data_IF_188004296595
#
_entry.id   IF_188004296595
#
_cell.length_a   1.000
_cell.length_b   1.000
_cell.length_c   1.000
_cell.angle_alpha   90.00
_cell.angle_beta   90.00
_cell.angle_gamma   90.00
#
_symmetry.space_group_name_H-M   'P 1'
#
loop_
_entity.id
_entity.type
_entity.pdbx_description
1 polymer ?
#
# COMPACT_ATOMS: atom_id res chain seq x y z
N UNK A 1 6.19 -24.99 28.81
CA UNK A 1 6.09 -23.51 29.91
C UNK A 1 6.80 -21.98 29.47
N UNK A 2 6.23 -21.17 28.82
CA UNK A 2 5.36 -20.34 28.47
C UNK A 2 4.75 -20.11 26.99
N UNK A 3 3.37 -19.92 27.05
CA UNK A 3 2.70 -19.90 26.02
C UNK A 3 2.49 -18.16 26.44
N UNK A 4 2.67 -16.99 25.27
CA UNK A 4 2.08 -16.24 24.75
C UNK A 4 2.91 -15.25 24.04
N UNK A 5 2.62 -15.15 22.50
CA UNK A 5 2.38 -14.14 21.89
C UNK A 5 1.60 -14.70 20.79
N UNK A 6 0.29 -14.54 21.43
CA UNK A 6 -1.21 -13.59 20.76
C UNK A 6 -0.62 -12.01 20.40
N UNK A 7 -0.51 -11.99 19.08
CA UNK A 7 0.18 -11.30 18.15
C UNK A 7 -0.60 -10.51 16.87
N UNK A 8 -1.29 -9.89 16.32
CA UNK A 8 -1.91 -9.35 15.33
C UNK A 8 -1.08 -9.60 13.75
N UNK A 9 -1.86 -10.84 13.07
CA UNK A 9 -1.36 -11.69 12.63
C UNK A 9 -1.05 -11.35 10.98
N UNK A 10 -1.71 -10.03 10.56
CA UNK A 10 -1.46 -9.77 9.00
C UNK A 10 -0.31 -8.87 8.94
N UNK A 11 -0.09 -8.57 9.63
CA UNK A 11 0.81 -7.11 9.93
C UNK A 11 2.38 -7.53 9.85
N UNK A 12 3.00 -8.97 10.69
CA UNK A 12 4.16 -9.81 11.09
C UNK A 12 4.72 -9.99 9.51
N UNK A 13 4.14 -10.71 8.56
CA UNK A 13 4.50 -11.08 7.60
C UNK A 13 5.13 -10.12 6.49
N UNK A 14 4.42 -9.07 7.02
CA UNK A 14 4.59 -8.20 5.77
C UNK A 14 5.72 -6.97 6.02
N UNK A 15 6.20 -6.90 7.20
CA UNK A 15 6.97 -5.90 7.48
C UNK A 15 8.89 -6.29 6.38
N UNK A 16 8.59 -7.95 5.66
CA UNK A 16 9.74 -8.32 5.00
C UNK A 16 9.27 -8.26 3.81
N UNK A 17 8.17 -8.14 3.29
CA UNK A 17 7.38 -7.45 2.20
C UNK A 17 7.78 -6.13 2.23
N UNK A 18 7.02 -5.42 3.19
CA UNK A 18 7.71 -3.99 3.35
C UNK A 18 9.31 -3.77 3.03
N UNK A 19 10.47 -4.24 3.48
CA UNK A 19 11.67 -4.18 3.38
C UNK A 19 12.42 -4.60 2.00
N UNK A 20 11.52 -5.63 1.68
CA UNK A 20 11.75 -6.31 0.25
C UNK A 20 10.91 -5.26 -0.95
N UNK A 21 9.95 -4.04 -0.51
CA UNK A 21 9.13 -4.04 -1.27
C UNK A 21 9.47 -3.43 -2.98
N UNK A 22 10.78 -3.48 -3.10
CA UNK A 22 11.15 -3.01 -4.72
C UNK A 22 12.44 -3.83 -4.96
N UNK A 23 12.32 -5.01 -5.51
CA UNK A 23 12.43 -5.88 -6.87
C UNK A 23 12.28 -5.87 -7.76
N UNK A 24 11.94 -5.41 -8.66
CA UNK A 24 11.97 -5.14 -10.64
C UNK A 24 10.76 -4.02 -10.90
N UNK A 25 11.55 -3.06 -11.29
CA UNK A 25 11.78 -2.72 -12.95
C UNK A 25 12.78 -2.76 -13.32
N UNK A 26 12.62 -3.62 -14.85
CA UNK A 26 13.84 -3.45 -15.90
C UNK A 26 14.68 -2.41 -15.99
N UNK A 27 15.76 -1.76 -16.26
CA UNK A 27 16.57 -0.18 -16.66
C UNK A 27 16.11 -0.42 -18.28
N UNK A 28 15.57 0.99 -18.08
CA UNK A 28 15.91 1.34 -19.48
C UNK A 28 14.57 2.11 -20.68
N UNK A 29 14.00 3.17 -20.14
CA UNK A 29 13.07 4.29 -20.93
C UNK A 29 14.10 5.17 -20.39
N UNK A 30 13.89 6.37 -21.52
CA UNK A 30 14.79 7.72 -21.68
C UNK A 30 13.58 8.49 -21.26
N UNK A 31 13.58 9.60 -20.20
CA UNK A 31 12.78 10.66 -20.04
C UNK A 31 11.43 10.41 -20.80
N UNK A 32 10.45 10.83 -20.50
CA UNK A 32 9.00 10.93 -21.16
C UNK A 32 9.09 12.76 -21.82
N UNK A 33 8.96 12.44 -23.03
CA UNK A 33 8.79 14.48 -23.62
C UNK A 33 7.93 15.01 -22.78
N UNK A 34 7.11 16.17 -22.43
CA UNK A 34 6.73 16.70 -21.62
C UNK A 34 5.07 16.71 -22.50
N UNK A 35 4.21 15.63 -22.44
CA UNK A 35 2.84 15.74 -22.45
C UNK A 35 2.51 14.41 -23.22
N UNK A 36 3.14 13.68 -22.86
CA UNK A 36 2.97 11.86 -22.74
C UNK A 36 2.10 11.42 -22.02
N UNK A 37 1.31 11.25 -21.88
CA UNK A 37 0.10 10.42 -20.88
C UNK A 37 1.25 9.19 -20.60
N UNK A 38 1.58 9.00 -19.32
CA UNK A 38 2.52 7.99 -19.10
C UNK A 38 1.75 6.96 -18.83
N UNK A 39 1.50 5.83 -19.16
CA UNK A 39 0.47 4.38 -19.51
C UNK A 39 0.27 4.55 -18.00
N UNK A 40 -1.01 4.75 -17.31
CA UNK A 40 -1.06 4.63 -15.90
C UNK A 40 -1.15 2.94 -16.17
N UNK A 41 -0.18 2.52 -15.68
CA UNK A 41 0.35 0.88 -15.00
C UNK A 41 -1.22 0.62 -14.95
N UNK A 42 -1.50 -0.78 -15.78
CA UNK A 42 -2.88 -1.19 -16.09
C UNK A 42 -2.87 -1.75 -14.57
N UNK A 43 -3.79 -1.05 -13.69
CA UNK A 43 -4.19 -1.70 -11.80
C UNK A 43 -5.30 -2.89 -12.33
N UNK A 44 -4.78 -4.30 -12.33
CA UNK A 44 -5.59 -4.80 -12.23
C UNK A 44 -6.99 -5.06 -11.67
N UNK A 45 -7.70 -5.64 -11.86
CA UNK A 45 -9.48 -5.31 -10.97
C UNK A 45 -8.96 -6.59 -10.23
N UNK A 46 -9.50 -6.82 -9.00
CA UNK A 46 -9.85 -7.92 -7.93
C UNK A 46 -10.01 -9.16 -9.15
N UNK A 47 -11.39 -9.54 -10.05
CA UNK A 47 -11.07 -10.16 -11.10
C UNK A 47 -10.17 -10.85 -11.80
N UNK A 48 -9.40 -9.76 -11.81
CA UNK A 48 -7.99 -10.18 -12.87
C UNK A 48 -6.86 -10.78 -12.07
N UNK A 49 -6.67 -9.99 -11.05
CA UNK A 49 -5.76 -10.31 -9.90
C UNK A 49 -6.40 -12.14 -9.62
N UNK A 50 -7.33 -12.62 -9.41
CA UNK A 50 -7.64 -13.46 -8.88
C UNK A 50 -7.42 -14.58 -9.86
N UNK A 51 -7.99 -14.54 -11.25
CA UNK A 51 -7.78 -14.92 -12.27
C UNK A 51 -6.33 -15.50 -12.93
N UNK A 52 -5.34 -14.63 -12.88
CA UNK A 52 -3.87 -14.18 -12.62
C UNK A 52 -2.97 -15.18 -12.30
N UNK A 53 -3.57 -15.03 -10.49
CA UNK A 53 -3.25 -16.42 -9.53
C UNK A 53 -3.58 -18.09 -9.72
N UNK A 54 -5.37 -17.93 -10.64
CA UNK A 54 -5.37 -19.24 -10.73
C UNK A 54 -4.76 -19.60 -12.22
N UNK A 55 -4.66 -18.92 -12.98
CA UNK A 55 -3.52 -19.53 -13.84
C UNK A 55 -2.11 -19.94 -13.73
N UNK A 56 -1.48 -18.93 -12.94
CA UNK A 56 -0.17 -19.48 -12.18
C UNK A 56 -0.71 -20.71 -11.43
N UNK A 57 -1.24 -21.31 -10.71
CA UNK A 57 -1.39 -22.15 -9.47
C UNK A 57 -1.86 -23.12 -10.46
N UNK A 58 -2.78 -23.38 -11.50
CA UNK A 58 -3.03 -24.47 -12.48
C UNK A 58 -1.49 -25.01 -13.88
N UNK A 59 -0.78 -23.85 -13.43
CA UNK A 59 0.83 -24.32 -14.49
C UNK A 59 1.57 -25.09 -13.80
N UNK A 60 1.73 -24.98 -12.23
CA UNK A 60 2.77 -25.82 -11.33
C UNK A 60 2.44 -26.95 -10.65
N UNK A 61 3.43 -28.10 -10.75
CA UNK A 61 3.10 -29.30 -10.43
C UNK A 61 2.97 -29.31 -8.83
N UNK A 62 1.64 -29.51 -8.99
CA UNK A 62 1.41 -30.11 -7.25
C UNK A 62 1.74 -31.32 -6.77
N UNK A 63 2.00 -32.20 -7.26
CA UNK A 63 2.63 -33.07 -6.98
C UNK A 63 4.70 -33.12 -6.38
N UNK A 64 5.06 -32.27 -7.42
CA UNK A 64 6.39 -31.73 -7.06
C UNK A 64 6.68 -30.66 -5.90
N UNK A 65 5.93 -30.03 -6.21
CA UNK A 65 5.47 -28.54 -5.18
C UNK A 65 5.00 -29.35 -3.96
N UNK A 66 4.37 -30.10 -3.34
CA UNK A 66 4.24 -30.77 -2.10
C UNK A 66 5.54 -31.46 -1.11
N UNK A 67 6.57 -31.76 -2.27
CA UNK A 67 7.57 -32.50 -1.62
C UNK A 67 8.73 -31.96 -1.31
N UNK A 68 8.75 -30.33 -1.92
CA UNK A 68 9.92 -29.58 -1.18
C UNK A 68 9.68 -29.14 0.21
N UNK A 69 11.21 -29.27 0.87
CA UNK A 69 11.63 -29.07 2.27
C UNK A 69 12.64 -28.08 1.87
N UNK A 70 12.88 -27.97 3.19
CA UNK A 70 13.85 -26.96 3.36
C UNK A 70 15.21 -27.44 3.00
N UNK A 71 15.86 -26.75 2.49
CA UNK A 71 17.21 -26.99 1.53
C UNK A 71 17.07 -27.77 0.66
N UNK A 72 16.27 -28.11 -0.43
CA UNK A 72 15.52 -27.96 -1.86
C UNK A 72 16.23 -26.90 -2.44
N UNK A 73 16.18 -25.83 -2.31
CA UNK A 73 16.14 -24.71 -3.34
C UNK A 73 17.26 -25.01 -4.10
N UNK A 74 18.26 -25.41 -4.19
CA UNK A 74 18.70 -26.39 -5.43
C UNK A 74 18.38 -27.06 -6.08
N UNK A 75 17.05 -27.59 -6.06
CA UNK A 75 16.98 -29.08 -6.21
C UNK A 75 16.34 -28.58 -7.83
N UNK A 76 15.85 -29.74 -8.72
CA UNK A 76 15.15 -29.18 -10.26
C UNK A 76 14.10 -28.77 -10.32
N UNK A 77 12.94 -29.34 -8.94
CA UNK A 77 11.59 -29.16 -8.77
C UNK A 77 11.39 -27.96 -8.40
N UNK A 78 12.38 -26.91 -7.67
CA UNK A 78 12.21 -25.66 -6.77
C UNK A 78 12.90 -25.02 -8.13
N UNK A 79 13.83 -25.20 -9.08
CA UNK A 79 14.60 -24.62 -10.19
C UNK A 79 13.14 -24.77 -11.18
N UNK A 80 12.44 -25.13 -11.46
CA UNK A 80 11.57 -25.50 -13.18
C UNK A 80 10.18 -24.47 -11.90
N UNK A 81 10.33 -24.75 -11.16
CA UNK A 81 9.26 -23.47 -10.27
C UNK A 81 9.36 -22.62 -10.53
N UNK A 82 10.23 -21.78 -9.98
CA UNK A 82 10.73 -20.75 -9.90
C UNK A 82 11.10 -19.55 -11.52
N UNK A 83 11.52 -20.50 -11.91
CA UNK A 83 11.82 -20.09 -13.10
C UNK A 83 10.38 -19.85 -14.27
N UNK A 84 9.68 -20.72 -13.86
CA UNK A 84 8.11 -20.67 -14.28
C UNK A 84 7.54 -19.05 -13.74
N UNK A 85 7.67 -19.32 -12.44
CA UNK A 85 7.25 -17.94 -11.82
C UNK A 85 7.56 -16.55 -12.55
N UNK A 86 8.96 -16.56 -12.59
CA UNK A 86 9.92 -15.56 -13.39
C UNK A 86 9.35 -15.24 -14.74
N UNK A 87 9.23 -16.43 -15.59
CA UNK A 87 8.80 -16.13 -17.04
C UNK A 87 7.21 -15.49 -17.02
N UNK A 88 6.59 -15.83 -16.07
CA UNK A 88 4.68 -15.38 -15.59
C UNK A 88 5.06 -13.99 -15.90
N UNK A 89 6.06 -13.63 -14.00
CA UNK A 89 6.53 -12.35 -13.97
C UNK A 89 6.59 -11.70 -15.14
N UNK A 90 7.59 -11.85 -15.77
CA UNK A 90 7.96 -11.59 -16.95
C UNK A 90 7.04 -10.73 -18.01
N UNK A 91 6.10 -11.38 -18.38
CA UNK A 91 5.28 -11.53 -19.14
C UNK A 91 3.65 -10.49 -18.92
N UNK A 92 4.01 -10.13 -17.51
CA UNK A 92 2.74 -9.54 -16.39
C UNK A 92 3.59 -7.80 -15.43
N UNK A 93 3.71 -6.73 -16.10
CA UNK A 93 4.53 -5.95 -15.72
C UNK A 93 3.69 -4.99 -14.75
N UNK A 94 2.44 -5.26 -14.12
CA UNK A 94 2.03 -4.71 -13.47
C UNK A 94 2.16 -5.57 -12.27
N UNK A 95 2.63 -7.14 -11.97
CA UNK A 95 2.79 -8.13 -11.20
C UNK A 95 4.36 -7.15 -10.67
N UNK A 96 4.68 -7.22 -9.33
CA UNK A 96 5.78 -7.33 -9.00
C UNK A 96 6.60 -8.06 -8.09
N UNK A 97 5.56 -8.56 -7.60
CA UNK A 97 5.78 -9.84 -6.70
C UNK A 97 5.00 -11.35 -6.99
N UNK A 98 5.85 -12.75 -7.11
CA UNK A 98 5.29 -13.61 -7.42
C UNK A 98 5.49 -14.71 -6.43
N UNK A 99 4.76 -15.44 -5.30
CA UNK A 99 5.35 -16.20 -4.73
C UNK A 99 4.05 -17.45 -4.20
N UNK A 100 5.02 -18.44 -3.54
CA UNK A 100 4.08 -19.41 -3.05
C UNK A 100 4.25 -19.98 -1.74
N UNK A 101 3.38 -20.48 -1.24
CA UNK A 101 3.17 -20.75 0.08
C UNK A 101 2.74 -22.50 0.27
N UNK A 102 2.85 -22.87 1.95
CA UNK A 102 1.92 -23.74 1.80
C UNK A 102 1.64 -23.55 3.29
N UNK A 103 0.34 -24.57 3.98
CA UNK A 103 0.19 -24.03 5.32
C UNK A 103 -0.39 -25.62 6.00
N UNK A 104 0.37 -25.34 7.15
CA UNK A 104 0.24 -26.41 8.24
C UNK A 104 -0.27 -26.10 9.51
N UNK A 105 -1.33 -26.26 10.25
CA UNK A 105 -2.28 -25.61 11.09
C UNK A 105 -2.31 -24.31 11.00
N UNK A 106 -1.43 -23.43 11.86
CA UNK A 106 -1.43 -22.35 11.81
C UNK A 106 -0.34 -21.30 11.25
N UNK A 107 0.36 -22.45 10.86
CA UNK A 107 1.88 -22.06 10.61
C UNK A 107 1.58 -21.89 8.50
N UNK A 108 2.13 -20.68 8.27
CA UNK A 108 2.19 -20.30 6.56
C UNK A 108 3.76 -20.41 6.40
N UNK A 109 3.93 -21.28 5.03
CA UNK A 109 5.36 -21.52 5.04
C UNK A 109 5.57 -20.83 3.50
N UNK A 110 6.36 -19.94 2.90
CA UNK A 110 7.00 -19.78 1.95
C UNK A 110 7.73 -20.93 1.19
N UNK A 111 7.54 -21.53 0.07
CA UNK A 111 7.86 -22.43 -0.30
C UNK A 111 8.45 -22.22 -1.63
N UNK A 112 8.43 -21.56 -2.88
CA UNK A 112 9.29 -20.72 -3.88
C UNK A 112 8.81 -19.32 -4.45
N UNK A 113 10.13 -18.70 -3.78
CA UNK A 113 9.78 -16.87 -4.06
C UNK A 113 10.17 -16.65 -5.65
N UNK A 114 9.89 -16.06 -6.57
CA UNK A 114 10.86 -16.41 -7.39
C UNK A 114 11.89 -15.38 -7.43
N UNK A 115 12.12 -14.40 -6.65
CA UNK A 115 13.04 -13.61 -6.65
C UNK A 115 14.72 -14.83 -5.48
N UNK A 116 14.58 -15.87 -5.26
CA UNK A 116 14.84 -16.37 -4.77
C UNK A 116 16.73 -16.43 -4.95
N UNK A 117 17.68 -16.27 -4.42
CA UNK A 117 19.15 -16.34 -4.64
C UNK A 117 19.28 -14.77 -4.87
N UNK A 118 18.46 -13.67 -5.05
CA UNK A 118 18.66 -12.16 -4.86
C UNK A 118 17.92 -11.69 -3.57
N UNK A 119 19.22 -11.28 -2.73
CA UNK A 119 19.12 -10.36 -0.99
C UNK A 119 17.98 -11.01 -0.16
N UNK A 120 16.85 -10.32 -0.16
CA UNK A 120 16.18 -11.12 1.01
C UNK A 120 14.51 -12.04 1.19
N UNK A 121 15.08 -12.55 -0.30
CA UNK A 121 14.01 -13.75 -0.87
C UNK A 121 14.31 -14.63 0.41
N UNK A 122 12.21 -15.37 -0.02
CA UNK A 122 12.12 -16.13 1.48
C UNK A 122 12.91 -18.02 0.97
N UNK A 123 13.79 -18.30 2.10
CA UNK A 123 13.69 -19.59 1.82
C UNK A 123 12.54 -20.73 2.10
N UNK A 124 12.89 -21.83 1.46
CA UNK A 124 11.66 -22.74 2.29
C UNK A 124 11.90 -23.18 3.36
N UNK A 125 10.59 -23.21 4.36
CA UNK A 125 10.31 -23.07 5.92
C UNK A 125 10.53 -21.60 6.24
N UNK A 126 11.22 -20.39 5.77
CA UNK A 126 10.30 -19.10 6.49
C UNK A 126 9.03 -18.94 6.01
N UNK A 127 8.33 -18.39 7.03
CA UNK A 127 6.75 -18.28 7.73
C UNK A 127 6.77 -17.62 8.97
N UNK A 128 5.61 -17.52 9.00
CA UNK A 128 4.36 -17.24 10.18
C UNK A 128 3.15 -17.73 10.81
N UNK A 129 2.58 -17.38 11.85
CA UNK A 129 1.65 -18.45 12.11
C UNK A 129 0.40 -16.94 12.51
N UNK A 130 -0.83 -17.79 12.32
CA UNK A 130 -1.75 -16.94 12.29
C UNK A 130 -2.64 -17.65 13.08
N UNK A 131 -3.39 -16.75 14.29
CA UNK A 131 -4.90 -16.75 15.01
C UNK A 131 -5.71 -17.51 14.22
N UNK A 132 -6.15 -18.69 15.05
CA UNK A 132 -7.03 -19.34 14.59
C UNK A 132 -8.75 -19.13 14.34
N UNK A 133 -8.87 -17.67 14.59
CA UNK A 133 -9.65 -17.07 14.47
C UNK A 133 -9.72 -16.15 13.18
N UNK A 134 -8.80 -15.72 12.80
CA UNK A 134 -8.42 -15.52 11.33
C UNK A 134 -8.88 -15.65 10.04
N UNK A 135 -9.78 -14.92 9.78
CA UNK A 135 -10.60 -14.76 8.64
C UNK A 135 -9.93 -13.82 7.33
N UNK A 136 -9.72 -14.12 6.24
CA UNK A 136 -8.91 -13.17 5.39
C UNK A 136 -8.91 -13.85 4.09
N UNK A 137 -8.50 -13.22 3.12
CA UNK A 137 -9.01 -13.76 1.51
C UNK A 137 -7.57 -14.56 1.30
N UNK A 138 -6.19 -13.88 2.08
CA UNK A 138 -5.39 -15.23 1.75
C UNK A 138 -5.65 -16.49 2.62
N UNK A 139 -6.37 -16.18 3.45
CA UNK A 139 -6.48 -18.28 3.66
C UNK A 139 -7.50 -18.91 2.74
N UNK A 140 -8.64 -17.89 2.68
CA UNK A 140 -9.32 -18.33 1.34
C UNK A 140 -8.85 -19.26 0.32
N UNK A 141 -7.91 -18.62 -0.10
CA UNK A 141 -6.55 -18.52 -1.32
C UNK A 141 -6.29 -20.35 -1.46
N UNK A 142 -5.95 -21.01 -0.22
CA UNK A 142 -5.47 -22.38 0.38
C UNK A 142 -6.57 -23.03 -0.37
N UNK A 143 -8.18 -22.46 -0.41
CA UNK A 143 -9.47 -23.45 -1.20
C UNK A 143 -9.74 -23.45 -2.25
N UNK A 144 -9.82 -22.19 -2.42
CA UNK A 144 -10.49 -21.38 -3.56
C UNK A 144 -9.74 -20.36 -4.26
N UNK A 145 -9.69 -19.53 -5.60
CA UNK A 145 -8.97 -18.31 -5.49
C UNK A 145 -9.89 -17.26 -4.90
N UNK A 146 -8.95 -16.43 -5.29
CA UNK A 146 -9.48 -15.17 -3.84
C UNK A 146 -8.41 -14.01 -4.51
N UNK A 147 -8.54 -13.02 -4.05
CA UNK A 147 -8.24 -11.43 -4.17
C UNK A 147 -8.65 -10.61 -3.11
N UNK A 148 -7.53 -9.55 -2.48
CA UNK A 148 -7.94 -8.55 -1.85
C UNK A 148 -7.15 -7.35 -1.95
N UNK A 149 -7.67 -6.11 -1.48
CA UNK A 149 -6.55 -4.90 -1.84
C UNK A 149 -5.88 -4.80 -0.31
N UNK A 150 -4.29 -4.55 0.12
CA UNK A 150 -3.46 -4.48 1.09
C UNK A 150 -3.21 -2.94 0.91
N UNK A 151 -3.13 -2.47 1.82
CA UNK A 151 -2.10 -1.09 1.81
C UNK A 151 -1.59 -0.75 3.53
N UNK A 152 -0.29 -0.03 3.71
CA UNK A 152 0.61 0.67 4.73
C UNK A 152 0.83 1.98 4.36
N UNK A 153 1.23 2.40 5.10
CA UNK A 153 1.52 3.70 5.51
C UNK A 153 2.94 3.47 6.25
N UNK A 154 3.75 4.79 5.76
CA UNK A 154 5.15 4.61 5.99
C UNK A 154 5.44 6.50 6.42
N UNK A 155 6.27 6.99 7.06
CA UNK A 155 6.61 7.99 7.62
C UNK A 155 8.21 8.20 7.37
N UNK A 156 8.81 9.28 6.88
CA UNK A 156 10.15 9.27 6.33
C UNK A 156 10.50 10.40 7.46
N UNK A 157 12.34 10.92 7.61
CA UNK A 157 12.40 12.00 7.86
C UNK A 157 14.06 11.75 7.87
N UNK A 158 15.02 12.99 7.20
CA UNK A 158 16.54 12.73 7.21
C UNK A 158 17.16 13.21 8.20
N UNK A 159 18.23 12.02 8.82
CA UNK A 159 19.04 12.07 9.82
C UNK A 159 20.67 12.70 9.43
N UNK A 160 20.28 14.01 10.12
CA UNK A 160 21.10 15.13 9.71
C UNK A 160 22.69 14.79 11.06
N UNK A 161 24.06 14.95 10.20
CA UNK A 161 24.84 14.68 10.99
C UNK A 161 25.19 16.31 11.61
N UNK A 162 26.37 16.57 12.69
CA UNK A 162 26.92 17.53 13.03
C UNK A 162 27.04 19.29 12.22
N UNK A 163 27.36 18.85 11.01
CA UNK A 163 27.56 19.75 9.77
C UNK A 163 25.94 20.23 9.16
N UNK A 164 24.93 19.38 9.62
CA UNK A 164 23.41 19.51 9.24
C UNK A 164 23.20 19.07 7.75
N UNK A 165 24.41 18.45 7.14
CA UNK A 165 24.13 17.36 5.76
C UNK A 165 23.48 16.13 6.63
N UNK A 166 22.39 15.69 5.79
CA UNK A 166 21.62 14.27 5.55
C UNK A 166 22.46 13.65 4.99
N UNK A 167 22.83 12.39 6.10
CA UNK A 167 23.67 11.31 6.13
C UNK A 167 22.70 9.88 6.27
N UNK A 168 21.80 9.99 5.97
CA UNK A 168 20.45 8.58 6.46
C UNK A 168 19.46 9.12 6.65
N UNK A 169 18.40 8.55 7.05
CA UNK A 169 16.96 8.64 7.04
C UNK A 169 16.41 7.59 8.05
N UNK A 170 15.72 8.01 9.11
CA UNK A 170 14.51 7.33 10.13
C UNK A 170 13.49 7.17 9.24
N UNK A 171 12.97 5.73 9.27
CA UNK A 171 11.53 5.19 8.42
C UNK A 171 10.62 4.83 9.72
N UNK A 172 9.45 5.20 10.07
CA UNK A 172 8.46 4.38 10.60
C UNK A 172 7.42 4.20 9.61
N UNK A 173 6.91 2.54 10.46
CA UNK A 173 5.79 1.90 9.79
C UNK A 173 4.75 1.92 10.69
N UNK A 174 3.88 2.47 11.33
CA UNK A 174 2.41 2.59 12.26
C UNK A 174 1.44 1.29 11.76
N UNK A 175 0.77 0.54 12.63
CA UNK A 175 -0.05 -0.40 13.41
C UNK A 175 -0.99 0.33 13.79
N UNK A 176 -1.40 1.56 13.70
CA UNK A 176 -2.83 2.20 14.08
C UNK A 176 -2.53 3.42 13.57
N UNK A 177 -4.10 4.16 13.72
CA UNK A 177 -4.01 5.15 12.60
C UNK A 177 -3.09 6.61 13.36
N UNK A 178 -2.72 7.47 12.52
CA UNK A 178 -1.77 8.38 12.36
C UNK A 178 -1.77 9.04 11.35
N UNK A 179 -1.90 10.83 11.65
CA UNK A 179 -2.40 11.08 10.28
C UNK A 179 -0.91 11.81 9.70
N UNK A 180 -0.71 11.46 8.08
CA UNK A 180 0.17 12.26 7.60
C UNK A 180 1.18 13.42 7.95
N UNK A 181 0.55 14.28 8.84
CA UNK A 181 1.60 15.71 9.29
C UNK A 181 2.39 15.03 10.52
N UNK A 182 1.05 14.63 11.31
CA UNK A 182 1.67 14.01 12.61
C UNK A 182 2.82 12.76 12.42
N UNK A 183 2.57 11.98 11.84
CA UNK A 183 3.61 10.73 11.18
C UNK A 183 4.46 11.63 10.64
N UNK A 184 4.78 12.24 9.93
CA UNK A 184 5.98 13.06 9.49
C UNK A 184 7.00 13.82 10.43
N UNK A 185 5.97 14.77 11.55
CA UNK A 185 6.61 15.48 12.89
C UNK A 185 7.18 14.71 13.33
N UNK A 186 6.28 13.46 13.98
CA UNK A 186 6.93 12.35 14.70
C UNK A 186 8.27 11.59 13.97
N UNK A 187 8.18 11.25 12.59
CA UNK A 187 9.72 11.32 12.25
C UNK A 187 10.60 12.35 11.90
N UNK A 188 10.60 13.25 11.73
CA UNK A 188 11.38 14.50 11.97
C UNK A 188 12.25 14.65 13.43
N UNK A 189 10.87 14.31 14.36
CA UNK A 189 11.36 14.79 16.02
C UNK A 189 12.30 13.16 16.19
N UNK A 190 12.02 11.89 16.10
CA UNK A 190 12.77 10.81 16.27
C UNK A 190 14.03 11.04 15.36
N UNK A 191 14.27 11.33 14.28
CA UNK A 191 15.59 11.76 13.15
C UNK A 191 16.58 12.84 14.28
N UNK A 192 15.69 14.10 14.40
CA UNK A 192 16.18 15.36 15.10
C UNK A 192 16.71 14.50 16.58
N UNK A 193 16.37 13.47 17.26
CA UNK A 193 17.29 12.62 18.40
C UNK A 193 18.17 11.67 18.17
N UNK A 194 18.42 11.38 16.63
CA UNK A 194 19.56 10.03 16.63
C UNK A 194 20.85 10.86 16.09
N UNK A 195 22.09 10.00 16.86
CA UNK A 195 23.56 11.14 16.12
C UNK A 195 23.63 10.31 15.18
N UNK A 196 23.91 11.23 14.11
CA UNK A 196 23.82 11.15 12.39
C UNK A 196 25.37 11.12 11.80
N UNK A 197 26.51 11.28 12.54
CA UNK A 197 27.84 11.12 12.74
C UNK A 197 28.35 9.96 13.42
N UNK A 198 27.17 9.42 14.06
CA UNK A 198 27.96 7.60 15.14
C UNK A 198 26.76 6.94 13.84
N UNK A 199 25.77 7.04 13.40
CA UNK A 199 25.02 6.20 12.41
C UNK A 199 25.73 6.00 11.40
N UNK A 200 26.36 7.38 10.35
CA UNK A 200 27.21 7.67 9.41
C UNK A 200 28.40 6.46 9.66
N UNK A 201 28.93 6.43 10.70
CA UNK A 201 30.10 5.69 10.57
C UNK A 201 29.81 4.02 10.63
N UNK A 202 28.21 3.73 10.78
CA UNK A 202 27.98 2.40 11.15
C UNK A 202 28.71 1.37 9.97
N UNK A 203 29.16 0.40 9.92
CA UNK A 203 29.72 -0.89 8.90
C UNK A 203 28.43 -1.93 9.31
N UNK A 204 28.62 -2.89 7.71
CA UNK A 204 28.48 -4.19 8.30
C UNK A 204 29.18 -4.80 9.40
N UNK A 205 28.43 -5.61 10.46
CA UNK A 205 29.58 -6.64 11.55
C UNK A 205 29.50 -5.24 13.03
N UNK A 206 28.79 -4.09 12.86
CA UNK A 206 29.05 -2.96 13.98
C UNK A 206 27.69 -3.22 14.57
N UNK A 207 27.02 -4.00 14.97
CA UNK A 207 25.42 -4.54 15.25
C UNK A 207 25.59 -4.96 16.76
N UNK A 208 26.86 -4.94 17.03
CA UNK A 208 27.23 -5.42 18.51
C UNK A 208 28.30 -4.21 19.57
N UNK A 209 28.35 -3.05 18.75
CA UNK A 209 28.76 -1.65 18.80
C UNK A 209 28.45 -0.81 20.07
N UNK A 210 28.98 -0.05 21.03
CA UNK A 210 28.06 0.53 21.51
C UNK A 210 27.56 1.55 21.31
N UNK A 211 28.11 2.55 19.75
CA UNK A 211 27.23 3.16 18.72
C UNK A 211 26.35 2.44 18.22
N UNK A 212 26.09 1.44 17.58
CA UNK A 212 24.60 0.78 17.40
C UNK A 212 23.52 0.55 18.35
N UNK A 213 24.13 0.04 19.24
CA UNK A 213 23.11 -0.02 20.53
C UNK A 213 22.40 0.80 20.79
N UNK A 214 23.21 1.82 20.98
CA UNK A 214 22.77 3.58 21.75
C UNK A 214 21.74 4.28 21.05
N UNK A 215 22.22 4.07 19.55
CA UNK A 215 21.01 4.74 18.50
C UNK A 215 20.03 3.69 18.55
N UNK A 216 19.92 1.94 18.56
CA UNK A 216 18.74 0.88 18.81
C UNK A 216 18.22 1.29 20.01
N UNK A 217 18.41 1.26 21.26
CA UNK A 217 18.21 1.41 22.53
C UNK A 217 17.26 2.75 22.58
N UNK A 218 17.58 3.88 21.56
CA UNK A 218 16.91 5.21 21.47
C UNK A 218 15.49 5.15 20.43
N UNK A 219 16.07 4.46 19.24
CA UNK A 219 14.72 3.63 18.51
C UNK A 219 13.37 2.97 19.15
N UNK A 220 13.91 1.94 19.82
CA UNK A 220 13.37 1.22 20.87
C UNK A 220 12.24 2.59 21.90
N UNK A 221 13.38 3.34 22.58
CA UNK A 221 12.55 3.88 23.40
C UNK A 221 11.68 4.61 22.60
N UNK A 222 12.06 5.14 21.56
CA UNK A 222 10.61 6.01 20.84
C UNK A 222 9.62 5.39 20.38
N UNK A 223 9.91 4.10 20.27
CA UNK A 223 8.81 2.83 19.75
C UNK A 223 7.92 2.65 21.09
N UNK A 224 8.48 3.08 22.13
CA UNK A 224 7.60 2.32 23.61
C UNK A 224 7.39 3.77 24.02
N UNK A 225 7.34 4.99 23.86
CA UNK A 225 6.66 5.97 23.73
C UNK A 225 5.40 6.62 23.22
N UNK A 226 5.65 6.15 21.73
CA UNK A 226 4.85 6.03 20.48
C UNK A 226 4.26 4.32 20.12
N UNK A 227 3.33 3.96 20.93
CA UNK A 227 2.74 2.42 20.78
C UNK A 227 1.76 2.28 19.65
N UNK A 228 1.61 3.56 19.07
CA UNK A 228 1.19 3.68 17.55
C UNK A 228 1.82 2.78 16.11
N UNK A 229 3.37 3.40 16.59
CA UNK A 229 4.34 2.81 16.16
C UNK A 229 4.84 1.22 15.83
N UNK A 230 4.77 0.55 14.80
CA UNK A 230 5.04 -0.92 14.82
C UNK A 230 6.36 -0.94 14.56
N UNK A 231 7.09 -0.47 13.38
CA UNK A 231 8.26 -1.07 13.07
C UNK A 231 9.46 0.99 12.79
N UNK A 232 10.09 0.57 13.34
CA UNK A 232 10.83 2.00 13.19
C UNK A 232 12.88 1.42 13.43
N UNK A 233 13.04 1.92 12.21
CA UNK A 233 14.41 1.48 11.67
C UNK A 233 15.09 2.42 10.89
N UNK A 234 16.79 2.96 10.63
CA UNK A 234 17.52 3.74 10.25
C UNK A 234 17.94 3.35 8.63
N UNK A 235 17.99 4.10 7.75
CA UNK A 235 18.19 3.89 6.39
C UNK A 235 19.58 4.94 5.97
N UNK A 236 20.42 4.52 4.72
CA UNK A 236 21.42 5.47 4.21
C UNK A 236 21.72 5.19 2.50
N UNK A 237 21.91 6.63 2.04
CA UNK A 237 22.16 6.11 0.18
C UNK A 237 23.46 5.48 -0.06
N UNK A 238 23.60 3.84 -0.51
CA UNK A 238 24.78 3.32 -0.70
C UNK A 238 24.82 3.00 -2.14
N UNK A 239 25.43 4.10 -3.02
CA UNK A 239 25.40 3.85 -4.68
C UNK A 239 24.15 4.65 -5.24
N UNK A 240 23.90 3.29 -6.04
CA UNK A 240 22.44 3.21 -6.28
C UNK A 240 21.47 2.60 -5.46
N UNK A 241 21.80 2.35 -4.18
CA UNK A 241 20.67 1.15 -3.25
C UNK A 241 20.74 2.39 -2.07
N UNK A 242 19.68 2.12 -1.63
CA UNK A 242 19.74 2.58 0.18
C UNK A 242 19.97 1.37 0.69
N UNK A 243 20.18 0.91 2.31
CA UNK A 243 21.37 -0.17 3.35
C UNK A 243 20.30 0.50 4.26
N UNK A 244 19.89 -0.44 5.07
CA UNK A 244 19.62 -0.65 6.77
C UNK A 244 20.50 -0.05 7.29
N UNK A 245 20.66 0.51 8.22
CA UNK A 245 21.65 0.49 9.38
C UNK A 245 21.64 0.46 10.76
N UNK A 246 20.00 0.71 11.15
CA UNK A 246 19.54 0.68 12.71
C UNK A 246 18.62 0.00 12.72
N UNK A 247 18.07 -0.93 13.09
CA UNK A 247 17.02 -1.39 13.33
C UNK A 247 16.51 -1.95 14.80
N UNK A 248 15.62 -1.49 15.22
CA UNK A 248 15.14 -1.22 16.65
C UNK A 248 14.76 -3.02 17.00
N UNK A 249 14.41 -3.91 16.11
CA UNK A 249 14.04 -4.99 16.42
C UNK A 249 15.21 -6.08 16.38
N UNK A 250 16.73 -5.31 15.96
CA UNK A 250 17.81 -6.26 15.72
C UNK A 250 18.08 -6.87 16.92
N UNK A 251 18.07 -8.42 16.81
CA UNK A 251 18.43 -9.27 18.31
C UNK A 251 17.01 -10.01 18.81
N UNK A 252 16.21 -9.16 18.86
CA UNK A 252 14.71 -10.08 19.53
C UNK A 252 14.33 -10.68 18.32
N UNK A 253 14.03 -10.60 17.12
CA UNK A 253 13.33 -11.91 16.39
C UNK A 253 14.62 -12.44 14.97
N UNK A 254 14.72 -12.95 14.25
CA UNK A 254 15.16 -13.51 12.86
C UNK A 254 14.63 -12.55 11.82
N UNK A 255 13.52 -11.76 11.81
CA UNK A 255 13.34 -10.88 10.97
C UNK A 255 13.65 -9.68 10.48
N UNK A 256 14.69 -9.04 11.88
CA UNK A 256 15.44 -7.75 11.94
C UNK A 256 16.53 -7.77 11.12
N UNK A 257 16.56 -6.68 10.59
CA UNK A 257 17.77 -6.48 9.15
C UNK A 257 18.87 -6.17 9.91
N UNK A 258 20.12 -6.53 9.59
CA UNK A 258 21.48 -6.07 9.73
C UNK A 258 22.15 -4.84 8.73
N UNK A 259 22.99 -4.32 9.59
CA UNK A 259 23.70 -3.03 8.75
C UNK A 259 24.18 -4.12 7.24
N UNK A 260 23.64 -3.11 5.82
CA UNK A 260 24.33 -3.20 4.73
C UNK A 260 23.07 -4.15 3.81
N UNK A 261 22.52 -4.69 5.01
CA UNK A 261 20.92 -5.61 4.14
C UNK A 261 20.40 -4.27 3.33
N UNK A 262 20.51 -4.24 1.75
CA UNK A 262 20.24 -3.34 0.63
C UNK A 262 19.04 -3.45 -0.38
N UNK A 263 18.84 -2.35 -0.39
CA UNK A 263 17.84 -2.07 -1.40
C UNK A 263 17.86 -0.75 -2.70
N UNK A 264 17.46 -1.58 -3.77
CA UNK A 264 17.67 -0.27 -5.17
C UNK A 264 16.55 0.18 -5.12
N UNK A 265 16.10 1.50 -5.42
CA UNK A 265 15.29 2.17 -5.73
C UNK A 265 14.63 2.41 -6.91
N UNK A 266 13.56 2.70 -7.18
CA UNK A 266 13.14 2.48 -8.77
C UNK A 266 12.62 3.67 -8.85
N UNK A 267 11.66 4.26 -10.20
CA UNK A 267 11.47 5.12 -9.83
C UNK A 267 9.77 5.41 -9.24
N UNK A 268 9.25 4.62 -8.57
CA UNK A 268 7.96 4.57 -7.80
C UNK A 268 8.66 5.43 -6.32
N UNK A 269 9.83 5.25 -5.93
CA UNK A 269 10.21 5.85 -4.92
C UNK A 269 10.23 6.91 -4.48
N UNK A 270 9.89 8.04 -4.82
CA UNK A 270 9.98 9.14 -4.96
C UNK A 270 9.64 9.97 -3.57
N UNK A 271 8.96 9.53 -3.05
CA UNK A 271 8.49 9.85 -1.58
C UNK A 271 9.70 8.79 -0.02
N UNK A 272 10.34 7.90 -0.78
CA UNK A 272 11.05 7.23 0.03
C UNK A 272 12.57 8.22 -0.03
N UNK A 273 13.18 8.35 -1.51
CA UNK A 273 14.28 9.17 -2.32
C UNK A 273 14.03 10.63 -1.49
N UNK A 274 12.58 11.71 -1.03
CA UNK A 274 12.81 12.71 -0.85
C UNK A 274 12.79 12.50 0.64
N UNK A 275 12.06 11.22 1.54
CA UNK A 275 12.80 11.93 3.22
C UNK A 275 14.11 11.48 3.10
N UNK A 276 15.38 11.04 2.32
CA UNK A 276 16.53 11.70 2.83
C UNK A 276 16.44 13.16 2.57
N UNK A 277 16.07 13.92 2.29
CA UNK A 277 16.28 15.59 2.38
C UNK A 277 15.03 16.29 3.05
N UNK A 278 14.25 15.74 3.11
CA UNK A 278 13.17 16.58 3.78
C UNK A 278 11.97 15.31 4.74
N UNK A 279 11.06 15.74 5.45
CA UNK A 279 10.35 14.90 6.00
C UNK A 279 9.12 14.81 5.35
N UNK A 280 8.46 12.96 4.62
CA UNK A 280 7.74 12.79 3.99
C UNK A 280 6.93 11.43 4.58
N UNK A 281 5.83 11.80 3.85
CA UNK A 281 5.01 9.82 4.06
C UNK A 281 4.41 9.38 3.19
N UNK A 282 4.13 7.94 2.62
CA UNK A 282 3.48 7.47 1.38
C UNK A 282 2.83 6.28 2.24
N UNK A 283 1.60 5.92 1.67
CA UNK A 283 0.73 4.58 1.47
C UNK A 283 1.30 4.13 0.53
N UNK A 284 1.56 3.18 0.74
CA UNK A 284 1.82 1.88 -0.38
C UNK A 284 0.45 1.59 -0.39
N UNK A 285 0.10 0.60 -1.87
CA UNK A 285 -1.28 -0.22 -1.81
C UNK A 285 -0.87 -1.52 -2.90
N UNK A 286 -1.45 -2.49 -2.61
CA UNK A 286 -0.71 -3.64 -3.54
C UNK A 286 -2.41 -4.31 -3.64
N UNK A 287 -2.84 -4.90 -5.24
CA UNK A 287 -3.72 -5.87 -5.08
C UNK A 287 -3.23 -6.99 -4.99
N UNK A 288 -3.34 -8.33 -4.23
CA UNK A 288 -3.07 -9.45 -3.74
C UNK A 288 -4.03 -10.15 -4.33
N UNK A 289 -3.42 -11.28 -5.27
CA UNK A 289 -4.10 -12.53 -5.85
C UNK A 289 -4.03 -13.70 -5.53
N UNK A 290 -4.70 -14.58 -5.16
CA UNK A 290 -4.46 -15.95 -4.83
C UNK A 290 -5.36 -16.94 -5.23
N UNK A 291 -4.60 -18.30 -5.41
CA UNK A 291 -5.36 -19.52 -5.61
C UNK A 291 -4.52 -20.61 -5.16
N UNK A 292 -5.40 -22.17 -4.89
CA UNK A 292 -4.62 -23.13 -4.50
C UNK A 292 -4.17 -23.79 -5.21
N UNK A 293 -2.88 -24.70 -5.21
CA UNK A 293 -1.66 -25.19 -5.49
C UNK A 293 -2.64 -26.71 -5.71
N UNK A 294 -3.22 -27.45 -6.93
CA UNK A 294 -3.53 -28.69 -6.88
C UNK A 294 -2.55 -30.12 -6.93
N UNK A 295 -2.23 -30.38 -6.32
CA UNK A 295 -1.58 -31.92 -6.67
C UNK A 295 -2.26 -33.38 -7.53
N UNK A 296 -2.13 -34.18 -8.36
CA UNK A 296 -2.72 -34.57 -9.11
C UNK A 296 -4.06 -35.74 -8.82
N UNK A 297 -4.54 -35.83 -6.89
CA UNK A 297 -5.35 -35.99 -6.34
C UNK A 297 -6.79 -35.10 -6.56
N UNK A 298 -6.31 -33.50 -6.59
CA UNK A 298 -7.33 -32.64 -6.83
C UNK A 298 -7.36 -32.58 -5.32
N UNK A 299 -6.32 -32.22 -4.03
CA UNK A 299 -6.23 -32.06 -2.97
C UNK A 299 -5.52 -30.28 -3.29
N UNK A 300 -6.00 -29.66 -2.62
CA UNK A 300 -4.94 -28.49 -1.97
C UNK A 300 -3.55 -28.54 -1.35
N UNK A 301 -2.45 -28.36 -1.63
CA UNK A 301 -1.10 -28.93 -1.27
C UNK A 301 -0.19 -27.37 -0.72
N UNK A 302 -0.56 -26.28 -1.37
CA UNK A 302 -0.72 -24.59 -1.44
C UNK A 302 -1.05 -23.71 -2.06
N UNK A 303 -0.49 -22.60 -2.60
CA UNK A 303 -0.69 -21.75 -3.14
C UNK A 303 -0.08 -20.96 -3.97
N UNK A 304 -0.31 -20.22 -5.11
CA UNK A 304 0.32 -19.19 -6.07
C UNK A 304 -0.66 -17.76 -5.00
N UNK A 305 0.39 -17.25 -4.88
CA UNK A 305 0.16 -15.53 -4.47
C UNK A 305 0.85 -14.66 -5.43
N UNK A 306 0.09 -13.79 -6.01
CA UNK A 306 1.06 -12.60 -6.74
C UNK A 306 0.17 -11.06 -6.29
N UNK A 307 0.71 -10.21 -6.46
CA UNK A 307 0.91 -9.09 -6.10
C UNK A 307 1.34 -8.05 -6.85
N UNK A 308 0.11 -6.91 -7.30
CA UNK A 308 0.25 -6.08 -8.56
C UNK A 308 0.46 -4.67 -7.65
N UNK A 309 1.25 -4.27 -8.17
CA UNK A 309 1.62 -2.42 -7.84
C UNK A 309 0.07 -1.58 -8.10
N UNK A 310 -0.34 -1.04 -6.97
CA UNK A 310 -1.71 -0.30 -7.07
C UNK A 310 -1.38 1.03 -6.63
N UNK A 311 -0.55 1.71 -7.74
CA UNK A 311 -0.02 3.06 -7.04
C UNK A 311 -1.17 4.23 -6.68
N UNK A 312 -0.71 4.62 -5.82
CA UNK A 312 -2.17 6.38 -5.43
C UNK A 312 -0.90 7.13 -6.30
N UNK A 313 -1.56 8.16 -6.98
CA UNK A 313 -0.71 8.94 -7.37
C UNK A 313 -1.85 9.93 -8.18
N UNK A 314 -1.60 11.40 -7.94
CA UNK A 314 -2.53 12.85 -8.56
C UNK A 314 -2.51 12.20 -9.68
N UNK A 315 -2.30 11.94 -10.66
CA UNK A 315 -2.73 11.78 -11.90
C UNK A 315 -3.64 10.81 -12.13
N UNK A 316 -3.14 9.66 -11.64
CA UNK A 316 -4.57 8.22 -11.14
C UNK A 316 -5.71 9.13 -10.98
N UNK A 317 -5.46 9.67 -9.50
CA UNK A 317 -6.62 10.21 -8.99
C UNK A 317 -7.55 11.19 -10.04
N UNK A 318 -6.61 12.15 -10.78
CA UNK A 318 -7.37 13.15 -11.66
C UNK A 318 -8.24 12.20 -12.54
N UNK A 319 -7.53 11.16 -13.43
CA UNK A 319 -8.07 10.30 -14.05
C UNK A 319 -9.35 9.78 -13.65
N UNK A 320 -9.19 8.81 -12.53
CA UNK A 320 -10.44 8.68 -11.91
C UNK A 320 -11.82 9.23 -11.80
N UNK A 321 -11.53 10.94 -11.25
CA UNK A 321 -12.32 11.74 -11.19
C UNK A 321 -12.71 12.11 -12.13
N UNK A 322 -12.24 12.39 -13.19
CA UNK A 322 -12.45 13.03 -14.38
C UNK A 322 -13.37 11.37 -15.51
N UNK A 323 -13.12 10.20 -14.62
CA UNK A 323 -13.96 9.47 -15.34
C UNK A 323 -15.41 9.32 -14.57
N UNK A 324 -15.17 9.37 -13.47
CA UNK A 324 -16.78 9.10 -12.63
C UNK A 324 -17.43 10.60 -13.13
N UNK A 325 -16.84 11.42 -13.38
CA UNK A 325 -17.54 12.83 -13.71
C UNK A 325 -18.26 12.80 -15.16
N UNK A 326 -17.85 11.96 -15.89
CA UNK A 326 -18.35 11.74 -17.21
C UNK A 326 -19.30 10.76 -17.40
N UNK A 327 -19.37 10.11 -15.79
CA UNK A 327 -20.75 9.38 -16.31
C UNK A 327 -21.84 9.11 -14.89
N UNK A 328 -22.09 10.76 -14.36
CA UNK A 328 -23.14 11.27 -13.80
C UNK A 328 -24.08 11.75 -14.75
N UNK A 329 -25.35 11.90 -14.18
CA UNK A 329 -26.12 12.97 -14.82
C UNK A 329 -25.85 14.09 -14.25
N UNK A 330 -25.29 15.03 -14.86
CA UNK A 330 -25.74 16.60 -13.97
C UNK A 330 -26.43 17.29 -13.82
N UNK A 331 -27.60 17.37 -14.79
CA UNK A 331 -28.71 17.63 -14.52
C UNK A 331 -29.66 16.98 -13.34
N UNK A 332 -29.68 15.47 -13.23
CA UNK A 332 -30.21 15.19 -12.28
C UNK A 332 -30.12 15.39 -10.95
N UNK A 333 -28.66 15.51 -10.66
CA UNK A 333 -27.46 16.36 -9.71
C UNK A 333 -28.00 17.51 -8.79
N UNK A 334 -28.36 18.18 -10.34
CA UNK A 334 -28.41 19.45 -9.63
C UNK A 334 -30.10 19.65 -9.15
N UNK A 335 -30.72 18.86 -9.50
CA UNK A 335 -32.03 18.86 -9.15
C UNK A 335 -32.57 18.60 -8.00
N UNK A 336 -31.84 17.87 -7.55
CA UNK A 336 -31.89 16.93 -6.15
C UNK A 336 -32.00 18.12 -5.05
N UNK A 337 -33.06 17.69 -3.80
CA UNK A 337 -32.89 18.70 -2.70
C UNK A 337 -33.04 17.15 -1.11
N UNK A 338 -32.64 18.24 -0.53
CA UNK A 338 -33.08 17.61 0.80
C UNK A 338 -34.22 16.75 0.78
N UNK A 339 -34.25 15.15 1.27
CA UNK A 339 -35.48 14.71 1.00
C UNK A 339 -35.75 14.21 -0.23
N UNK A 340 -34.68 14.22 -1.05
CA UNK A 340 -34.76 13.59 -2.20
C UNK A 340 -34.08 12.28 -2.10
N UNK A 341 -33.76 11.53 -0.97
CA UNK A 341 -32.99 10.78 -1.35
C UNK A 341 -33.53 9.02 -1.18
N UNK A 342 -34.79 9.03 -1.49
CA UNK A 342 -35.51 8.07 -2.45
C UNK A 342 -36.13 7.96 -3.13
N UNK A 343 -35.76 9.47 -4.08
CA UNK A 343 -36.21 9.10 -5.57
C UNK A 343 -35.18 8.00 -6.20
N UNK A 344 -35.64 7.97 -7.18
CA UNK A 344 -35.18 7.43 -8.99
C UNK A 344 -34.09 8.21 -9.01
N UNK A 345 -33.60 9.77 -8.92
CA UNK A 345 -32.96 10.29 -9.40
C UNK A 345 -31.59 9.85 -8.63
N UNK A 346 -31.71 10.03 -7.06
CA UNK A 346 -30.76 10.04 -5.91
C UNK A 346 -30.01 8.51 -6.54
N UNK A 347 -31.08 7.64 -6.36
CA UNK A 347 -30.84 5.93 -6.43
C UNK A 347 -29.80 5.90 -7.57
N UNK A 348 -30.60 6.61 -8.97
CA UNK A 348 -29.19 6.40 -9.74
C UNK A 348 -28.10 6.89 -10.15
N UNK A 349 -27.77 7.96 -9.42
CA UNK A 349 -26.40 8.75 -9.11
C UNK A 349 -25.99 7.55 -7.90
N UNK A 350 -26.08 7.36 -7.08
CA UNK A 350 -25.77 6.87 -6.22
C UNK A 350 -25.14 5.29 -6.36
N UNK A 351 -26.09 4.23 -7.04
CA UNK A 351 -25.69 3.21 -7.87
C UNK A 351 -24.98 3.64 -8.61
N UNK A 352 -24.46 4.46 -9.64
CA UNK A 352 -23.26 4.83 -9.99
C UNK A 352 -22.09 4.87 -9.78
N UNK A 353 -22.21 5.88 -8.70
CA UNK A 353 -20.65 5.74 -7.79
C UNK A 353 -20.34 4.69 -7.09
N UNK A 354 -21.22 4.03 -6.49
CA UNK A 354 -20.83 2.81 -6.04
C UNK A 354 -20.33 1.60 -6.72
N UNK A 355 -21.00 1.70 -7.86
CA UNK A 355 -20.56 0.74 -8.83
C UNK A 355 -19.19 0.75 -9.46
N UNK A 356 -18.82 2.14 -9.75
CA UNK A 356 -17.76 2.94 -9.57
C UNK A 356 -16.71 2.68 -9.03
N UNK A 357 -16.75 2.48 -7.58
CA UNK A 357 -15.91 2.35 -6.27
C UNK A 357 -15.32 0.85 -6.86
N UNK A 358 -16.49 0.26 -6.78
CA UNK A 358 -16.43 -1.59 -6.57
C UNK A 358 -15.53 -1.86 -7.82
N UNK A 359 -14.95 -1.37 -8.82
CA UNK A 359 -14.96 -1.32 -10.10
C UNK A 359 -13.16 -0.74 -9.90
N UNK A 360 -13.12 -0.15 -9.28
CA UNK A 360 -11.64 0.68 -8.52
C UNK A 360 -10.86 0.04 -7.59
N UNK A 361 -10.34 -1.18 -7.44
CA UNK A 361 -9.62 -1.33 -6.21
C UNK A 361 -8.89 -0.16 -5.68
N UNK A 362 -8.87 0.15 -4.28
CA UNK A 362 -7.95 1.24 -3.40
C UNK A 362 -8.83 2.87 -3.25
N UNK A 363 -10.07 2.94 -4.42
CA UNK A 363 -11.01 3.04 -4.08
C UNK A 363 -11.50 3.22 -2.76
N UNK A 364 -11.91 4.25 -1.60
CA UNK A 364 -12.49 4.07 -0.63
C UNK A 364 -14.00 4.95 -0.55
N UNK A 365 -13.45 6.38 -0.78
CA UNK A 365 -15.34 7.14 -1.20
C UNK A 365 -15.28 7.91 -2.51
N UNK A 366 -16.66 8.05 -2.70
CA UNK A 366 -16.96 8.35 -3.82
C UNK A 366 -18.49 9.05 -3.70
N UNK A 367 -18.09 10.27 -3.74
CA UNK A 367 -19.21 11.27 -3.45
C UNK A 367 -19.23 12.82 -4.79
N UNK A 368 -20.40 13.30 -4.67
CA UNK A 368 -20.22 14.46 -5.27
C UNK A 368 -21.44 15.63 -4.76
N UNK A 369 -20.59 16.91 -4.96
CA UNK A 369 -20.96 17.76 -4.30
C UNK A 369 -21.42 18.96 -5.16
N UNK A 370 -22.22 20.39 -4.51
CA UNK A 370 -22.45 21.37 -5.15
C UNK A 370 -22.01 22.40 -4.71
N UNK A 371 -21.36 23.34 -5.59
CA UNK A 371 -21.08 24.90 -5.25
C UNK A 371 -22.31 25.82 -4.98
N UNK A 372 -22.27 26.68 -3.62
CA UNK A 372 -23.37 27.40 -3.44
C UNK A 372 -22.10 29.11 -2.95
N UNK A 373 -22.75 30.10 -2.82
CA UNK A 373 -22.04 31.17 -3.14
C UNK A 373 -20.96 31.44 -1.81
N UNK A 374 -20.71 30.59 -0.51
CA UNK A 374 -19.67 30.73 0.15
C UNK A 374 -19.56 29.36 0.67
N UNK A 375 -19.89 28.65 0.41
CA UNK A 375 -19.97 26.86 0.49
C UNK A 375 -20.16 26.03 -0.15
N UNK A 376 -19.79 24.59 -0.02
CA UNK A 376 -20.21 23.60 -0.75
C UNK A 376 -21.65 22.67 0.15
N UNK A 377 -22.59 22.13 -1.13
CA UNK A 377 -23.46 20.50 0.17
C UNK A 377 -22.80 19.33 -0.79
N UNK A 378 -23.12 18.35 0.36
CA UNK A 378 -23.21 16.88 -0.49
C UNK A 378 -23.92 16.93 -1.26
N UNK A 379 -24.43 16.15 -2.48
CA UNK A 379 -25.54 16.07 -3.49
C UNK A 379 -26.14 14.24 -3.03
N UNK A 380 -24.74 13.79 -3.64
CA UNK A 380 -24.90 12.20 -3.54
C UNK A 380 -23.69 11.66 -2.87
N UNK A 381 -24.24 10.83 -2.25
CA UNK A 381 -22.38 9.62 -1.57
C UNK A 381 -22.98 8.18 -1.60
N UNK A 382 -21.42 7.79 -2.11
CA UNK A 382 -21.89 5.87 -2.44
C UNK A 382 -22.13 5.04 -1.07
N UNK A 383 -22.08 6.13 -0.54
CA UNK A 383 -22.20 4.97 0.76
C UNK A 383 -23.64 5.50 1.81
N UNK A 384 -24.62 6.56 1.05
CA UNK A 384 -25.55 6.80 1.78
C UNK A 384 -26.75 5.87 1.98
N UNK A 385 -27.15 5.81 3.61
CA UNK A 385 -27.69 4.56 3.68
C UNK A 385 -27.13 4.08 5.11
N UNK A 386 -25.63 4.18 5.13
CA UNK A 386 -24.71 3.96 6.19
C UNK A 386 -24.51 4.99 6.98
N UNK A 387 -24.91 4.69 8.13
CA UNK A 387 -24.93 5.59 9.24
C UNK A 387 -23.70 7.19 9.43
N UNK A 388 -22.78 6.90 8.75
CA UNK A 388 -22.00 8.04 8.49
C UNK A 388 -21.80 8.76 7.30
N UNK A 389 -22.35 8.49 6.17
CA UNK A 389 -22.58 9.08 4.86
C UNK A 389 -23.47 10.71 5.28
N UNK A 390 -22.47 11.42 4.24
CA UNK A 390 -23.90 12.93 4.38
C UNK A 390 -24.77 12.14 3.65
N UNK A 391 -25.98 13.48 3.97
CA UNK A 391 -27.00 13.61 3.51
C UNK A 391 -27.25 14.85 2.40
N UNK A 392 -27.75 14.60 1.69
CA UNK A 392 -28.48 16.00 0.61
C UNK A 392 -28.19 17.07 1.55
N UNK A 393 -27.42 17.93 1.54
CA UNK A 393 -27.51 19.20 1.90
C UNK A 393 -26.36 19.91 3.06
N UNK A 394 -25.67 18.53 3.66
CA UNK A 394 -24.87 18.74 4.12
C UNK A 394 -23.63 19.76 3.32
N UNK A 395 -23.37 20.72 4.46
CA UNK A 395 -22.66 21.71 4.50
C UNK A 395 -21.26 21.20 4.52
N UNK A 396 -20.60 21.70 3.33
CA UNK A 396 -18.94 22.08 3.85
C UNK A 396 -18.36 23.10 3.59
N UNK A 397 -17.74 23.56 4.41
CA UNK A 397 -17.31 25.12 4.09
C UNK A 397 -16.13 25.08 4.10
N UNK A 398 -15.43 25.07 2.52
CA UNK A 398 -13.99 25.73 2.28
C UNK A 398 -13.05 26.23 2.13
N UNK A 399 -12.11 26.49 2.75
CA UNK A 399 -10.88 27.39 3.10
C UNK A 399 -10.41 27.94 2.10
N UNK A 400 -9.23 28.77 1.99
CA UNK A 400 -8.27 28.89 1.46
C UNK A 400 -7.12 28.09 1.22
N UNK A 401 -7.22 27.05 1.95
CA UNK A 401 -6.33 26.03 1.70
C UNK A 401 -6.81 24.62 0.79
N UNK A 402 -7.55 25.14 0.71
CA UNK A 402 -8.82 23.77 0.02
C UNK A 402 -8.38 23.96 -1.67
N UNK A 403 -7.58 24.40 -1.94
CA UNK A 403 -7.01 24.77 -3.46
C UNK A 403 -7.11 23.69 -4.57
N UNK A 404 -6.69 22.21 -4.27
CA UNK A 404 -6.93 21.09 -5.26
C UNK A 404 -8.76 20.97 -4.99
N UNK A 405 -9.92 20.97 -4.24
CA UNK A 405 -10.94 20.86 -3.41
C UNK A 405 -11.56 22.20 -5.01
N UNK A 406 -11.13 23.10 -4.48
CA UNK A 406 -11.91 24.16 -5.16
C UNK A 406 -11.35 23.98 -6.67
N UNK A 407 -10.37 23.69 -7.01
CA UNK A 407 -10.19 23.74 -8.82
C UNK A 407 -10.98 22.75 -8.83
N UNK A 408 -11.22 21.70 -8.29
CA UNK A 408 -12.27 20.74 -9.30
C UNK A 408 -13.52 20.76 -9.58
N UNK A 409 -14.06 22.01 -9.21
CA UNK A 409 -14.93 22.50 -10.00
C UNK A 409 -14.58 23.48 -11.35
N UNK A 410 -13.53 23.21 -12.01
CA UNK A 410 -13.81 23.77 -12.58
C UNK A 410 -12.72 22.94 -13.87
N UNK A 411 -11.65 22.03 -13.11
CA UNK A 411 -11.23 21.05 -13.73
C UNK A 411 -10.43 19.61 -13.31
N UNK A 412 -10.10 18.95 -13.44
CA UNK A 412 -9.67 17.51 -12.87
C UNK A 412 -8.23 17.69 -12.01
N UNK A 413 -8.28 17.56 -10.33
CA UNK A 413 -7.64 18.29 -9.89
C UNK A 413 -7.13 17.03 -8.48
N UNK A 414 -5.92 17.01 -7.93
CA UNK A 414 -5.88 16.22 -6.68
C UNK A 414 -4.88 17.06 -5.56
N UNK A 415 -5.03 16.64 -4.32
CA UNK A 415 -4.60 17.18 -3.09
C UNK A 415 -3.19 16.91 -3.22
N UNK A 416 -2.16 17.83 -3.07
CA UNK A 416 -0.32 17.47 -3.02
C UNK A 416 0.30 16.12 -2.62
N UNK A 417 -0.67 15.60 -1.80
CA UNK A 417 0.20 15.09 -0.27
C UNK A 417 -1.68 14.12 0.15
N UNK A 418 -1.28 12.77 0.85
CA UNK A 418 -2.32 12.15 2.20
C UNK A 418 -2.72 13.29 2.90
N UNK A 419 -3.79 13.25 3.59
CA UNK A 419 -4.10 13.22 4.25
C UNK A 419 -4.83 12.53 5.08
N UNK A 420 -5.12 12.70 6.95
CA UNK A 420 -5.67 12.10 7.71
C UNK A 420 -7.33 12.41 8.00
N UNK A 421 -8.87 12.19 7.62
CA UNK A 421 -10.06 12.56 8.11
C UNK A 421 -10.69 11.80 8.65
N UNK A 422 -11.37 12.71 9.58
CA UNK A 422 -12.05 11.32 10.34
C UNK A 422 -13.45 11.88 10.01
N UNK A 423 -14.21 10.73 9.33
CA UNK A 423 -15.29 10.85 8.85
C UNK A 423 -16.28 9.98 9.77
N UNK A 424 -16.98 10.34 10.84
CA UNK A 424 -18.27 9.55 11.76
C UNK A 424 -17.04 9.09 12.58
N UNK A 425 -17.06 7.50 12.65
CA UNK A 425 -16.30 6.92 13.85
C UNK A 425 -15.09 6.35 13.08
N UNK A 426 -14.98 6.48 12.19
CA UNK A 426 -14.12 5.93 11.30
C UNK A 426 -12.41 6.87 11.18
N UNK A 427 -11.70 6.74 10.99
CA UNK A 427 -10.27 7.73 10.87
C UNK A 427 -10.20 6.32 9.63
N UNK A 428 -9.80 7.85 8.61
CA UNK A 428 -9.12 7.04 7.19
C UNK A 428 -8.06 7.86 6.61
N UNK A 429 -7.00 7.24 6.48
CA UNK A 429 -6.04 8.17 5.65
C UNK A 429 -6.21 8.31 4.03
N UNK A 430 -6.50 9.47 3.14
CA UNK A 430 -6.12 9.44 1.98
C UNK A 430 -5.90 10.77 0.82
N UNK A 431 -5.71 10.08 -0.38
CA UNK A 431 -5.28 11.08 -1.16
C UNK A 431 -6.75 11.26 -2.03
N UNK A 432 -6.85 12.71 -2.16
CA UNK A 432 -7.70 12.84 -2.94
C UNK A 432 -8.17 13.78 -4.37
N UNK A 433 -8.85 12.83 -5.26
CA UNK A 433 -9.01 13.70 -6.60
C UNK A 433 -10.47 14.60 -6.67
N UNK A 434 -10.55 15.14 -7.93
CA UNK A 434 -11.79 16.12 -8.40
C UNK A 434 -11.90 16.11 -9.23
N UNK A 435 -13.12 15.90 -9.96
CA UNK A 435 -13.14 16.70 -11.52
C UNK A 435 -14.89 16.97 -11.25
N UNK A 436 -15.15 18.48 -12.55
CA UNK A 436 -16.44 18.76 -12.54
C UNK A 436 -17.35 18.00 -13.24
N UNK A 437 -18.39 17.85 -12.59
CA UNK A 437 -19.31 17.51 -12.94
C UNK A 437 -20.57 18.64 -13.92
N UNK A 438 -20.58 18.00 -15.15
CA UNK A 438 -21.51 18.43 -16.01
C UNK A 438 -22.75 18.29 -16.56
N UNK A 439 -23.58 19.51 -16.55
CA UNK A 439 -24.94 18.90 -17.21
C UNK A 439 -25.19 18.99 -18.84
N UNK A 440 -26.38 18.84 -19.18
CA UNK A 440 -26.05 18.51 -20.71
C UNK A 440 -26.16 19.41 -21.71
N UNK A 441 -25.81 20.54 -20.94
CA UNK A 441 -25.29 21.86 -21.84
C UNK A 441 -23.60 21.85 -21.45
N UNK A 442 -22.97 21.34 -20.97
CA UNK A 442 -21.74 21.82 -20.36
C UNK A 442 -21.08 22.58 -19.54
N UNK A 443 -22.19 22.82 -18.71
CA UNK A 443 -22.08 23.63 -17.59
C UNK A 443 -21.83 23.13 -16.41
N UNK A 444 -20.70 23.67 -15.72
CA UNK A 444 -20.54 23.09 -14.37
C UNK A 444 -21.45 22.95 -13.41
N UNK A 445 -22.33 22.16 -12.90
CA UNK A 445 -23.06 22.20 -11.95
C UNK A 445 -22.73 21.48 -10.67
N UNK A 446 -21.27 21.00 -10.80
CA UNK A 446 -21.10 20.51 -8.77
C UNK A 446 -19.70 19.61 -9.48
N UNK A 447 -19.06 19.27 -8.74
CA UNK A 447 -17.87 17.84 -8.26
C UNK A 447 -18.33 16.60 -7.99
N UNK A 448 -17.35 15.77 -8.60
CA UNK A 448 -17.41 14.53 -7.72
C UNK A 448 -15.77 14.18 -7.14
N UNK A 449 -15.44 14.32 -5.76
CA UNK A 449 -14.37 13.68 -5.05
C UNK A 449 -14.35 11.88 -5.09
N UNK A 450 -12.96 11.79 -5.61
CA UNK A 450 -12.97 10.29 -5.21
C UNK A 450 -11.90 10.40 -4.37
N UNK A 451 -12.04 9.24 -3.22
CA UNK A 451 -10.60 9.33 -2.17
C UNK A 451 -10.20 7.99 -2.40
N UNK A 452 -8.89 7.66 -2.35
CA UNK A 452 -7.93 6.29 -2.39
C UNK A 452 -7.09 6.71 -0.98
N UNK A 453 -6.86 5.61 -0.80
CA UNK A 453 -6.06 5.09 0.84
C UNK A 453 -6.51 4.03 1.38
N UNK A 454 -7.04 4.06 2.66
CA UNK A 454 -7.56 3.12 3.66
C UNK A 454 -8.16 3.35 5.00
N UNK A 455 -8.96 2.80 5.81
CA UNK A 455 -10.14 2.98 6.50
C UNK A 455 -9.10 2.03 7.73
N UNK A 456 -9.11 2.65 8.85
CA UNK A 456 -8.54 2.02 9.94
C UNK A 456 -9.39 1.06 10.99
#
# INVERSE_FOLDING_TARGET
MTVKNILIVAIVALIVVAAGIMIAFAPGETEPTPGTIVPVQKVPTLDEAKALAAEIAGQIDGDAFAVLKPGDENTSAFTAIRDQLSAFRASHPEIVYIHTMRKDGNTIEYIVDVDYGNGDAYAIGDGYTIPEETKSELLTGFTEPSAEVYAAIYGYAPIKNASGASVGMICLEPRSPIAQDDLEALAAEIAGKIDGDAMAALKPGNENTPAYIAIRDQLVACRTANPEIAYIYTMRKAGNATEYVVDADYGSDNSAVAIGDGYVPTTLDTVLLAGFEEPTAEIYSLICGYAPITNASGASVGMAAIEAGNPITQERLKALAAEVAGQINGTAMAALNPGDETTPAFTAIRDRLDAFRDANPGVVYVYTMRKTENATDYAVDADYGDGYAPAIGDVYVPTEEDVAFLAGFTEPSAEPGFYTDEWGNETATLLSGYAPVRDATGTVVGLVGVDMGFVH
#
